data_IF_116044118030
#
_entry.id   IF_116044118030
#
_cell.length_a   1.000
_cell.length_b   1.000
_cell.length_c   1.000
_cell.angle_alpha   90.00
_cell.angle_beta   90.00
_cell.angle_gamma   90.00
#
_symmetry.space_group_name_H-M   'P 1'
#
loop_
_entity.id
_entity.type
_entity.pdbx_description
1 polymer ?
#
# COMPACT_ATOMS: atom_id res chain seq x y z
N UNK A 1 0.43 -3.13 -17.71
CA UNK A 1 0.83 -3.01 -16.37
C UNK A 1 2.15 -4.21 -15.97
N UNK A 2 3.23 -4.10 -15.71
CA UNK A 2 4.30 -4.95 -15.04
C UNK A 2 3.32 -6.42 -14.59
N UNK A 3 4.45 -7.31 -14.34
CA UNK A 3 3.77 -8.60 -13.87
C UNK A 3 3.97 -8.90 -12.51
N UNK A 4 4.93 -8.24 -11.52
CA UNK A 4 5.02 -7.97 -10.63
C UNK A 4 4.07 -7.67 -9.64
N UNK A 5 3.50 -6.56 -10.20
CA UNK A 5 2.42 -5.49 -10.22
C UNK A 5 0.93 -6.60 -9.76
N UNK A 6 0.84 -7.04 -10.55
CA UNK A 6 -0.19 -8.31 -10.85
C UNK A 6 0.03 -9.56 -9.47
N UNK A 7 1.16 -9.81 -9.65
CA UNK A 7 1.55 -11.07 -8.57
C UNK A 7 1.59 -9.92 -7.24
N UNK A 8 1.30 -9.24 -7.11
CA UNK A 8 1.33 -8.45 -5.71
C UNK A 8 -0.21 -8.57 -5.11
N UNK A 9 -1.01 -8.53 -6.14
CA UNK A 9 -2.65 -9.19 -5.32
C UNK A 9 -3.01 -10.21 -5.37
N UNK A 10 -3.40 -10.69 -4.60
CA UNK A 10 -4.57 -11.65 -4.26
C UNK A 10 -4.76 -12.71 -5.36
N UNK A 11 -4.54 -13.62 -5.84
CA UNK A 11 -4.41 -14.38 -7.21
C UNK A 11 -4.63 -13.67 -8.52
N UNK A 12 -3.67 -12.45 -8.11
CA UNK A 12 -3.46 -11.59 -9.83
C UNK A 12 -4.94 -10.99 -9.80
N UNK A 13 -5.78 -11.28 -8.82
CA UNK A 13 -7.05 -10.32 -9.22
C UNK A 13 -7.03 -9.21 -8.09
N UNK A 14 -7.20 -8.40 -9.20
CA UNK A 14 -7.64 -6.28 -9.19
C UNK A 14 -9.00 -5.98 -9.90
N UNK A 15 -9.63 -5.24 -9.27
CA UNK A 15 -10.79 -4.17 -10.00
C UNK A 15 -9.78 -2.83 -10.76
N UNK A 16 -10.39 -2.65 -11.57
CA UNK A 16 -10.22 -1.30 -12.17
C UNK A 16 -11.27 -0.11 -11.89
N UNK A 17 -11.13 0.97 -10.95
CA UNK A 17 -11.75 1.68 -10.64
C UNK A 17 -12.11 2.88 -10.78
N UNK A 18 -12.90 4.01 -10.85
CA UNK A 18 -12.76 5.30 -11.50
C UNK A 18 -13.48 5.92 -9.77
N UNK A 19 -12.44 7.10 -9.13
CA UNK A 19 -12.89 7.83 -7.89
C UNK A 19 -13.86 8.34 -8.53
N UNK A 20 -15.35 8.31 -7.29
CA UNK A 20 -16.57 8.95 -8.04
C UNK A 20 -16.41 10.59 -7.25
N UNK A 21 -15.67 10.65 -6.06
CA UNK A 21 -15.57 11.65 -4.97
C UNK A 21 -14.11 11.83 -4.89
N UNK A 22 -13.45 12.83 -3.81
CA UNK A 22 -12.27 12.72 -3.62
C UNK A 22 -12.04 11.71 -2.18
N UNK A 23 -11.00 10.61 -2.56
CA UNK A 23 -10.71 9.70 -1.68
C UNK A 23 -9.54 10.09 -0.85
N UNK A 24 -9.88 9.63 0.78
CA UNK A 24 -8.05 9.60 1.36
C UNK A 24 -7.95 8.23 1.69
N UNK A 25 -6.41 7.99 1.48
CA UNK A 25 -5.61 7.01 1.51
C UNK A 25 -4.82 6.90 1.97
N UNK A 26 -3.69 5.84 2.62
CA UNK A 26 -2.50 6.03 3.84
C UNK A 26 -1.94 5.23 2.86
N UNK A 27 -0.81 5.59 3.14
CA UNK A 27 0.70 4.91 2.33
C UNK A 27 1.70 5.04 4.28
N UNK A 28 2.10 3.60 4.18
CA UNK A 28 3.13 2.99 5.55
C UNK A 28 4.36 2.99 4.08
N UNK A 29 5.21 4.03 5.04
CA UNK A 29 6.45 4.22 4.40
C UNK A 29 7.85 4.08 5.66
N UNK A 30 9.55 4.01 4.73
CA UNK A 30 10.50 4.12 5.76
C UNK A 30 11.50 3.29 5.41
N UNK A 31 12.62 3.45 5.51
CA UNK A 31 13.85 2.72 5.47
C UNK A 31 13.61 2.35 3.16
N UNK A 32 13.63 1.47 2.82
CA UNK A 32 13.94 1.56 1.25
C UNK A 32 12.67 1.62 0.68
N UNK A 33 11.52 1.64 1.64
CA UNK A 33 9.94 2.44 0.59
C UNK A 33 9.91 3.72 1.41
N UNK A 34 9.89 4.51 -0.29
CA UNK A 34 9.68 5.43 -0.63
C UNK A 34 8.21 6.54 -0.16
N UNK A 35 8.42 7.56 0.49
CA UNK A 35 6.49 8.65 0.41
C UNK A 35 6.12 8.58 -0.94
N UNK A 36 6.54 8.60 -2.11
CA UNK A 36 6.03 8.50 -2.83
C UNK A 36 5.52 7.50 -3.86
N UNK A 37 5.49 6.00 -3.36
CA UNK A 37 5.17 4.53 -3.72
C UNK A 37 4.05 4.79 -4.25
N UNK A 38 3.54 3.74 -4.89
CA UNK A 38 1.95 3.70 -5.74
C UNK A 38 0.98 2.81 -4.86
N UNK A 39 1.77 1.93 -4.11
CA UNK A 39 1.17 1.21 -3.26
C UNK A 39 0.34 1.69 -1.47
N UNK A 40 -0.91 1.59 -1.27
CA UNK A 40 -1.90 2.53 -0.72
C UNK A 40 -2.81 1.66 0.11
N UNK A 41 -3.58 2.01 1.04
CA UNK A 41 -4.27 1.07 1.91
C UNK A 41 -5.67 2.06 2.04
N UNK A 42 -6.69 1.67 2.49
CA UNK A 42 -8.14 2.01 2.84
C UNK A 42 -7.98 2.82 3.95
N UNK A 43 -7.41 2.17 4.72
CA UNK A 43 -7.10 2.25 6.83
C UNK A 43 -5.93 2.74 6.39
N UNK A 44 -5.59 3.55 7.84
CA UNK A 44 -4.82 3.88 8.57
C UNK A 44 -4.00 3.12 9.22
N UNK A 45 -2.59 2.47 9.56
CA UNK A 45 -1.81 1.80 10.72
C UNK A 45 -2.06 2.16 11.72
N UNK A 46 -2.31 1.36 12.34
CA UNK A 46 -2.96 0.94 14.13
C UNK A 46 -1.77 1.02 14.88
N UNK A 47 -0.41 0.56 14.19
CA UNK A 47 0.84 0.70 14.51
C UNK A 47 1.72 -0.31 13.53
N UNK A 48 3.28 -0.28 13.54
CA UNK A 48 3.66 -0.93 12.74
C UNK A 48 3.59 -2.21 12.43
N UNK A 49 2.98 -3.53 13.72
CA UNK A 49 3.22 -4.83 13.56
C UNK A 49 1.85 -4.88 12.82
N UNK A 50 0.63 -4.70 13.22
CA UNK A 50 -0.35 -4.50 12.15
C UNK A 50 -0.07 -4.04 10.35
N UNK A 51 0.80 -2.93 10.26
CA UNK A 51 1.41 -2.70 8.54
C UNK A 51 1.67 -4.01 8.48
N UNK A 52 3.00 -4.65 9.48
CA UNK A 52 3.42 -5.86 8.83
C UNK A 52 2.71 -7.04 8.23
N UNK A 53 1.83 -7.09 9.53
CA UNK A 53 0.76 -8.83 9.06
C UNK A 53 -0.01 -8.29 7.65
N UNK A 54 -0.64 -7.37 7.57
CA UNK A 54 -2.12 -6.30 6.74
C UNK A 54 -1.14 -6.15 5.31
N UNK A 55 0.09 -5.97 4.89
CA UNK A 55 0.77 -5.51 3.85
C UNK A 55 1.66 -6.81 3.90
N UNK A 56 1.58 -7.65 4.21
CA UNK A 56 2.44 -8.97 4.46
C UNK A 56 3.86 -8.82 3.70
N UNK A 57 4.72 -7.70 4.62
CA UNK A 57 5.94 -7.12 4.32
C UNK A 57 7.33 -7.69 4.65
N UNK A 58 7.77 -8.72 3.45
CA UNK A 58 9.20 -9.75 4.11
C UNK A 58 10.12 -8.85 4.99
N UNK A 59 10.77 -9.15 5.41
CA UNK A 59 12.18 -8.17 6.43
C UNK A 59 13.24 -7.98 5.48
N UNK A 60 13.65 -8.72 4.66
CA UNK A 60 14.38 -8.66 3.60
C UNK A 60 14.35 -7.41 2.77
N UNK A 61 13.26 -7.17 2.03
CA UNK A 61 13.15 -5.57 1.82
C UNK A 61 13.32 -4.66 2.28
N UNK A 62 13.97 -4.50 3.65
CA UNK A 62 14.27 -3.65 4.94
C UNK A 62 13.74 -1.93 4.45
N UNK A 63 12.08 -2.45 4.85
CA UNK A 63 11.52 -1.41 5.15
C UNK A 63 11.06 -1.30 6.46
N UNK A 64 11.27 -0.10 7.12
CA UNK A 64 11.51 0.21 8.27
C UNK A 64 10.44 0.71 9.05
N UNK A 65 9.03 1.38 8.30
CA UNK A 65 7.43 1.56 8.10
C UNK A 65 7.50 2.47 9.53
N UNK A 66 8.44 3.88 9.82
CA UNK A 66 7.99 4.41 10.59
C UNK A 66 7.03 5.53 10.11
N UNK A 67 6.67 5.55 8.72
CA UNK A 67 6.28 6.90 8.83
C UNK A 67 5.03 6.33 8.08
N UNK A 68 4.29 7.43 8.17
CA UNK A 68 2.43 7.00 7.38
C UNK A 68 2.44 8.39 6.69
N UNK A 69 2.14 8.05 5.12
CA UNK A 69 1.47 9.27 4.49
C UNK A 69 0.18 9.41 4.43
N UNK A 70 -0.50 10.75 4.48
CA UNK A 70 -2.34 10.63 4.26
C UNK A 70 -2.37 11.37 2.72
N UNK A 71 -3.45 10.43 2.07
CA UNK A 71 -2.75 10.69 0.14
C UNK A 71 -4.27 11.29 -0.36
N UNK A 72 -4.58 12.40 -0.42
CA UNK A 72 -5.57 12.64 -1.11
C UNK A 72 -6.02 12.74 -2.63
N UNK A 73 -6.39 11.63 -2.99
CA UNK A 73 -6.75 11.46 -4.25
C UNK A 73 -8.11 11.91 -4.99
N UNK A 74 -8.08 12.66 -6.02
CA UNK A 74 -9.29 13.47 -6.53
C UNK A 74 -9.96 12.78 -6.84
N UNK A 75 -11.55 13.53 -7.22
CA UNK A 75 -12.78 12.51 -8.03
C UNK A 75 -11.67 12.53 -9.50
N UNK A 76 -12.13 11.23 -10.52
CA UNK A 76 -11.93 10.85 -11.46
C UNK A 76 -10.62 10.13 -11.72
N UNK A 77 -9.93 9.84 -10.44
CA UNK A 77 -8.81 9.04 -10.26
C UNK A 77 -9.32 7.81 -10.62
N UNK A 78 -8.09 7.09 -11.73
CA UNK A 78 -8.64 5.39 -12.09
C UNK A 78 -7.43 4.85 -11.48
N UNK A 79 -7.60 3.93 -10.33
CA UNK A 79 -7.14 3.06 -9.17
C UNK A 79 -7.19 1.34 -9.60
N UNK A 80 -5.95 0.89 -9.28
CA UNK A 80 -6.39 -0.89 -9.21
C UNK A 80 -6.60 -1.28 -7.57
N UNK A 81 -7.80 -1.99 -7.64
CA UNK A 81 -8.32 -2.18 -6.12
C UNK A 81 -8.38 -3.40 -5.86
N UNK A 82 -7.85 -3.94 -5.10
CA UNK A 82 -7.84 -6.04 -5.18
C UNK A 82 -7.13 -5.85 -3.31
N UNK A 83 -6.86 -7.55 -2.80
CA UNK A 83 -6.33 -7.59 -1.96
C UNK A 83 -4.66 -8.05 -1.81
N UNK A 84 -4.15 -7.65 -0.58
CA UNK A 84 -2.57 -7.87 -0.34
C UNK A 84 -2.64 -9.87 -0.49
N UNK A 85 -1.81 -10.06 -1.65
CA UNK A 85 -1.27 -11.27 -1.90
C UNK A 85 -0.33 -11.87 -0.47
N UNK A 86 -0.61 -13.19 -0.15
CA UNK A 86 -0.15 -13.51 1.09
C UNK A 86 1.65 -13.84 0.66
N UNK A 87 2.54 -13.67 1.97
CA UNK A 87 3.65 -13.78 1.27
C UNK A 87 4.56 -14.60 2.38
N UNK A 88 5.16 -15.40 1.72
CA UNK A 88 6.21 -16.46 2.82
C UNK A 88 7.58 -15.98 2.99
N UNK A 89 7.75 -15.72 4.37
CA UNK A 89 9.67 -15.56 5.13
C UNK A 89 9.98 -16.63 4.07
N UNK A 90 11.24 -16.57 4.47
CA UNK A 90 12.59 -17.58 3.99
C UNK A 90 12.65 -18.49 5.57
N UNK A 91 11.95 -17.91 6.31
CA UNK A 91 12.39 -18.74 7.94
C UNK A 91 10.98 -19.73 7.74
N UNK A 92 10.08 -19.57 6.57
CA UNK A 92 8.78 -20.64 6.36
C UNK A 92 7.78 -19.86 7.11
N UNK A 93 7.88 -18.91 8.08
CA UNK A 93 6.27 -18.55 8.25
C UNK A 93 5.49 -17.57 7.51
N UNK A 94 4.24 -17.61 7.37
CA UNK A 94 3.46 -17.33 6.18
C UNK A 94 2.95 -15.77 6.74
N UNK A 95 3.11 -14.71 5.88
CA UNK A 95 2.30 -14.07 6.32
C UNK A 95 0.82 -13.82 5.06
N UNK A 96 -0.35 -13.63 6.49
CA UNK A 96 -1.61 -13.93 5.44
C UNK A 96 -2.21 -12.56 4.60
N UNK A 97 -1.34 -11.88 4.60
CA UNK A 97 -1.93 -10.60 3.88
C UNK A 97 -3.49 -10.25 3.70
N UNK A 98 -3.90 -9.90 3.27
CA UNK A 98 -5.81 -10.27 2.83
C UNK A 98 -6.39 -8.63 3.07
N UNK A 99 -5.58 -7.62 3.53
CA UNK A 99 -6.16 -6.12 3.75
C UNK A 99 -6.37 -5.51 2.00
N UNK A 100 -6.49 -4.43 2.30
CA UNK A 100 -6.98 -3.80 0.91
C UNK A 100 -5.85 -3.18 0.62
N UNK A 101 -5.69 -3.87 -1.03
CA UNK A 101 -4.01 -2.97 -1.57
C UNK A 101 -4.89 -1.92 -2.49
N UNK A 102 -4.74 -0.81 -2.89
CA UNK A 102 -4.54 -0.09 -3.19
C UNK A 102 -3.38 0.81 -4.52
N UNK A 103 -3.67 0.16 -5.96
CA UNK A 103 -2.52 1.15 -6.45
C UNK A 103 -2.71 2.34 -7.65
N UNK A 104 -2.29 3.44 -6.81
CA UNK A 104 -2.08 4.73 -7.71
C UNK A 104 -1.69 4.97 -9.03
N UNK A 105 -2.02 6.07 -9.76
CA UNK A 105 -1.24 5.77 -11.28
C UNK A 105 0.71 6.17 -10.60
N UNK A 106 1.59 5.50 -11.66
CA UNK A 106 2.47 5.85 -11.47
C UNK A 106 3.09 7.39 -11.60
N UNK A 107 3.82 7.93 -10.65
CA UNK A 107 3.81 9.20 -10.60
C UNK A 107 2.80 10.46 -10.14
N UNK A 108 2.44 9.84 -9.25
CA UNK A 108 0.88 10.39 -9.02
C UNK A 108 1.74 11.97 -8.07
N UNK A 109 1.03 12.84 -8.22
CA UNK A 109 1.55 14.30 -7.57
C UNK A 109 1.60 14.15 -6.17
N UNK A 110 3.24 14.95 -6.02
CA UNK A 110 3.46 14.79 -4.29
C UNK A 110 2.37 15.75 -3.50
N UNK A 111 1.91 16.69 -4.60
CA UNK A 111 0.64 17.96 -3.98
C UNK A 111 -0.68 17.47 -3.11
N UNK A 112 -1.08 15.73 -3.27
CA UNK A 112 -2.04 14.32 -3.00
C UNK A 112 -1.75 14.62 -1.81
N UNK A 113 -0.18 14.50 -0.77
CA UNK A 113 0.63 14.13 0.17
C UNK A 113 -0.17 15.69 0.96
N UNK A 114 -1.30 15.00 1.77
CA UNK A 114 -1.39 16.27 2.94
C UNK A 114 -1.07 15.88 4.33
N UNK A 115 -0.96 14.99 4.69
CA UNK A 115 0.17 14.84 5.71
C UNK A 115 0.84 13.51 5.97
N UNK A 116 2.23 13.66 7.23
CA UNK A 116 2.76 12.84 7.26
C UNK A 116 3.05 12.50 8.65
N UNK A 117 2.78 11.28 9.59
CA UNK A 117 3.00 10.96 10.58
C UNK A 117 3.89 9.95 10.89
N UNK A 118 4.49 9.90 12.32
CA UNK A 118 5.39 8.83 12.89
C UNK A 118 4.38 7.79 13.10
N UNK A 119 5.10 6.66 13.35
CA UNK A 119 4.67 5.67 13.61
C UNK A 119 4.96 5.00 14.58
N UNK A 120 4.34 4.76 15.83
CA UNK A 120 5.18 4.41 17.04
C UNK A 120 5.29 2.86 17.40
#
# INVERSE_FOLDING_TARGET
>A
MPAWIKDSFKNGEYKTVMTTEKVTLYRVFGGNAKMDGSFVSTSPALNKIQAKIDSALLPEWKNTRYFEATIKVPKGTVLQVGKVEKQTMMSGAVLKGGADQILLPQGYPMSWISDVRFLQ
#
